data_IF_803088625926
#
_entry.id   IF_803088625926
#
_cell.length_a   1.000
_cell.length_b   1.000
_cell.length_c   1.000
_cell.angle_alpha   90.00
_cell.angle_beta   90.00
_cell.angle_gamma   90.00
#
_symmetry.space_group_name_H-M   'P 1'
#
loop_
_entity.id
_entity.type
_entity.pdbx_description
1 polymer ?
#
# COMPACT_ATOMS: atom_id res chain seq x y z
N UNK A 1 -5.76 -1.36 13.35
CA UNK A 1 -4.92 -3.13 14.11
C UNK A 1 -3.54 -2.45 14.94
N UNK A 2 -2.64 -1.36 14.66
CA UNK A 2 -1.74 -1.02 15.51
C UNK A 2 -2.39 -0.38 16.50
N UNK A 3 -3.31 0.63 16.80
CA UNK A 3 -3.70 1.17 18.33
C UNK A 3 -4.26 0.17 18.98
N UNK A 4 -4.81 -1.24 18.56
CA UNK A 4 -5.25 -2.42 19.20
C UNK A 4 -4.14 -3.13 20.23
N UNK A 5 -3.17 -3.31 19.61
CA UNK A 5 -1.88 -3.67 19.86
C UNK A 5 -0.91 -2.92 20.99
N UNK A 6 -1.16 -1.55 20.59
CA UNK A 6 0.38 -0.48 21.30
C UNK A 6 -0.99 0.12 22.83
N UNK A 7 -2.22 -0.11 22.64
CA UNK A 7 -2.86 0.30 23.87
C UNK A 7 -3.39 -0.16 25.15
N UNK A 8 -2.70 -0.01 26.57
CA UNK A 8 -2.88 -0.52 27.52
C UNK A 8 -1.60 -0.96 28.03
N UNK A 9 -1.58 -2.44 29.26
CA UNK A 9 -0.66 -2.98 29.77
C UNK A 9 0.09 -4.19 29.56
N UNK A 10 0.85 -4.51 29.07
CA UNK A 10 1.23 -5.52 28.43
C UNK A 10 0.71 -7.09 29.19
N UNK A 11 0.17 -7.40 28.65
CA UNK A 11 -0.49 -9.18 29.96
C UNK A 11 0.12 -10.21 29.81
N UNK A 12 0.86 -10.05 28.87
CA UNK A 12 1.76 -11.43 28.48
C UNK A 12 3.29 -10.96 27.84
N UNK A 13 4.27 -12.41 27.93
CA UNK A 13 5.28 -11.96 27.71
C UNK A 13 5.74 -12.05 25.94
N UNK A 14 4.72 -12.25 25.51
CA UNK A 14 4.39 -11.75 23.78
C UNK A 14 4.03 -10.43 23.78
N UNK A 15 2.59 -10.28 24.08
CA UNK A 15 2.31 -9.35 24.32
C UNK A 15 3.29 -7.86 24.29
N UNK A 16 4.47 -8.13 25.26
CA UNK A 16 5.35 -7.15 25.54
C UNK A 16 5.91 -6.89 24.15
N UNK A 17 6.87 -8.30 23.80
CA UNK A 17 7.74 -8.91 22.77
C UNK A 17 6.85 -7.81 21.50
N UNK A 18 5.63 -8.70 21.15
CA UNK A 18 5.07 -7.57 20.05
C UNK A 18 5.10 -6.28 20.25
N UNK A 19 4.73 -5.51 21.73
CA UNK A 19 4.66 -4.05 21.58
C UNK A 19 6.25 -3.29 21.33
N UNK A 20 7.09 -4.33 21.93
CA UNK A 20 8.72 -3.66 21.63
C UNK A 20 9.20 -3.47 19.99
N UNK A 21 8.78 -4.56 19.24
CA UNK A 21 8.60 -4.66 17.88
C UNK A 21 7.91 -4.00 17.23
N UNK A 22 6.65 -3.52 17.39
CA UNK A 22 6.10 -2.54 16.66
C UNK A 22 6.21 -1.07 17.33
N UNK A 23 7.10 -1.04 18.09
CA UNK A 23 7.81 0.37 18.54
C UNK A 23 9.02 0.38 17.66
N UNK A 24 9.99 -0.54 17.57
CA UNK A 24 10.85 -0.92 16.67
C UNK A 24 10.98 -0.49 15.83
N UNK A 25 9.86 -1.10 14.45
CA UNK A 25 9.46 -0.85 13.39
C UNK A 25 8.69 0.60 13.07
N UNK A 26 8.12 1.56 13.69
CA UNK A 26 8.12 2.82 14.02
C UNK A 26 8.59 3.58 13.93
N UNK A 27 9.91 3.36 15.05
CA UNK A 27 10.89 4.42 14.91
C UNK A 27 12.53 3.79 14.57
N UNK A 28 12.42 3.24 13.70
CA UNK A 28 14.09 2.35 13.91
C UNK A 28 15.22 3.02 13.60
N UNK A 29 15.12 4.46 13.71
CA UNK A 29 16.49 5.63 13.84
C UNK A 29 17.00 4.50 15.45
N UNK A 30 15.71 5.07 16.59
CA UNK A 30 16.11 4.61 17.73
C UNK A 30 16.62 3.92 18.31
N UNK A 31 16.73 2.90 17.46
CA UNK A 31 17.17 1.14 17.42
C UNK A 31 18.54 1.17 16.65
N UNK A 32 19.72 1.69 15.80
CA UNK A 32 20.36 1.49 15.35
C UNK A 32 21.41 1.12 16.14
N UNK A 33 21.78 1.68 17.07
CA UNK A 33 23.09 1.33 18.15
C UNK A 33 22.57 0.20 18.90
N UNK A 34 21.04 -0.69 19.37
CA UNK A 34 20.78 -1.36 19.83
C UNK A 34 21.66 -2.98 19.73
N UNK A 35 21.92 -3.22 20.77
CA UNK A 35 23.27 -4.35 21.13
C UNK A 35 22.35 -5.78 20.12
N UNK A 36 20.92 -6.18 20.16
CA UNK A 36 20.84 -6.79 19.61
C UNK A 36 20.31 -6.72 18.36
N UNK A 37 19.80 -5.05 17.97
CA UNK A 37 18.83 -5.00 17.07
C UNK A 37 19.49 -4.30 15.78
N UNK A 38 20.52 -3.68 15.97
CA UNK A 38 21.36 -2.68 15.30
C UNK A 38 21.81 -3.07 13.81
N UNK A 39 21.84 -4.34 13.47
CA UNK A 39 22.04 -4.45 12.19
C UNK A 39 20.98 -4.97 11.02
N UNK A 40 19.92 -5.11 11.97
CA UNK A 40 18.71 -5.56 11.05
C UNK A 40 17.57 -4.17 11.07
N UNK A 41 17.58 -3.23 12.42
CA UNK A 41 17.20 -1.87 12.12
C UNK A 41 17.92 -1.03 11.17
N UNK A 42 18.84 -0.97 11.02
CA UNK A 42 20.08 -0.37 10.33
C UNK A 42 19.92 -0.76 8.66
N UNK A 43 19.86 -2.17 8.54
CA UNK A 43 19.11 -2.35 7.04
C UNK A 43 17.90 -2.36 6.88
N UNK A 44 16.59 -2.21 8.05
CA UNK A 44 15.07 -1.51 7.27
C UNK A 44 15.43 -0.02 7.23
N UNK A 45 15.62 1.06 8.23
CA UNK A 45 16.10 1.89 7.76
C UNK A 45 16.80 2.23 6.22
N UNK A 46 17.40 1.51 5.72
CA UNK A 46 18.28 1.78 4.53
C UNK A 46 17.02 1.24 3.58
N UNK A 47 16.02 0.98 3.90
CA UNK A 47 15.18 -0.32 2.95
C UNK A 47 14.21 1.00 2.78
N UNK A 48 13.59 1.94 3.67
CA UNK A 48 12.22 2.73 4.11
C UNK A 48 13.50 4.15 3.77
N UNK A 49 14.40 3.95 3.58
CA UNK A 49 15.10 5.41 3.24
C UNK A 49 15.18 5.71 1.11
N UNK A 50 15.32 4.46 0.80
CA UNK A 50 15.43 3.92 -0.75
C UNK A 50 13.60 3.93 -0.89
N UNK A 51 12.49 3.81 -0.31
CA UNK A 51 11.32 3.24 -0.94
C UNK A 51 10.71 4.64 -0.61
N UNK A 52 11.33 5.56 0.44
CA UNK A 52 10.44 6.98 0.56
C UNK A 52 11.28 7.87 -0.21
N UNK A 53 12.07 7.80 -1.04
CA UNK A 53 12.23 8.30 -1.94
C UNK A 53 12.89 9.93 -1.93
N UNK A 54 14.34 9.66 -0.96
CA UNK A 54 14.51 10.92 -1.15
C UNK A 54 14.35 11.45 0.78
N UNK A 55 15.12 11.75 1.67
CA UNK A 55 14.91 11.48 2.93
C UNK A 55 14.33 13.48 2.73
N UNK A 56 13.08 13.80 3.65
CA UNK A 56 12.78 15.07 3.81
C UNK A 56 13.96 15.95 3.93
N UNK A 57 14.05 17.17 2.87
CA UNK A 57 14.96 18.06 3.15
C UNK A 57 14.91 18.69 4.28
N UNK A 58 15.89 18.55 4.98
CA UNK A 58 16.70 19.01 6.48
C UNK A 58 17.05 20.32 6.28
N UNK A 59 17.17 21.22 5.26
CA UNK A 59 17.69 22.58 5.32
C UNK A 59 16.45 23.43 4.13
N UNK A 60 16.20 24.68 4.25
CA UNK A 60 15.44 25.66 3.59
C UNK A 60 16.35 26.01 1.88
N UNK A 61 17.37 25.49 1.72
CA UNK A 61 17.77 25.77 0.28
C UNK A 61 17.83 24.10 -0.75
N UNK A 62 17.64 23.24 0.15
CA UNK A 62 17.03 21.86 -0.12
C UNK A 62 15.53 21.78 -1.20
N UNK A 63 15.28 22.45 -0.02
CA UNK A 63 13.05 22.71 -0.16
C UNK A 63 13.25 23.19 -1.50
N UNK A 64 14.34 24.40 -1.80
CA UNK A 64 14.15 25.57 -2.53
C UNK A 64 14.58 24.55 -4.10
N UNK A 65 15.45 23.75 -3.80
CA UNK A 65 16.37 23.33 -5.13
C UNK A 65 15.13 22.23 -5.88
N UNK A 66 14.52 21.87 -4.65
CA UNK A 66 13.56 20.61 -4.82
C UNK A 66 12.76 21.23 -6.03
N UNK A 67 11.74 22.45 -5.32
CA UNK A 67 10.78 22.65 -5.77
C UNK A 67 10.79 23.56 -7.55
N UNK A 68 12.30 24.44 -7.31
CA UNK A 68 12.85 24.48 -8.96
C UNK A 68 12.81 23.39 -9.69
N UNK A 69 13.30 22.42 -9.41
CA UNK A 69 13.31 20.79 -10.35
C UNK A 69 12.01 20.70 -10.61
N UNK A 70 10.66 20.76 -9.55
CA UNK A 70 9.48 20.29 -9.96
C UNK A 70 9.29 21.91 -10.87
N UNK A 71 9.19 22.60 -10.87
CA UNK A 71 8.71 23.71 -11.57
C UNK A 71 9.52 23.50 -13.19
N UNK A 72 10.43 23.04 -13.19
CA UNK A 72 10.87 23.01 -14.44
C UNK A 72 10.32 21.87 -15.38
N UNK A 73 9.92 20.77 -14.64
CA UNK A 73 8.91 19.31 -15.27
C UNK A 73 8.15 20.12 -16.46
N UNK A 74 8.09 19.93 -17.58
CA UNK A 74 6.82 19.73 -18.03
C UNK A 74 5.64 18.88 -17.70
N UNK A 75 4.71 20.04 -17.35
CA UNK A 75 3.26 19.52 -16.74
C UNK A 75 2.62 18.59 -17.88
N UNK A 76 3.10 17.34 -17.88
CA UNK A 76 2.04 16.11 -18.69
C UNK A 76 0.99 16.00 -17.47
N UNK A 77 -0.06 16.41 -18.05
CA UNK A 77 -1.34 16.22 -17.72
C UNK A 77 -1.50 14.91 -18.24
N UNK A 78 -1.53 13.93 -17.31
CA UNK A 78 -2.11 12.49 -17.26
C UNK A 78 -3.36 12.57 -18.45
N UNK A 79 -4.16 13.40 -17.98
CA UNK A 79 -5.71 13.54 -18.48
C UNK A 79 -5.74 14.00 -20.11
N UNK A 80 -4.87 14.80 -19.71
CA UNK A 80 -4.52 15.61 -21.45
C UNK A 80 -3.79 14.48 -22.53
N UNK A 81 -3.39 13.53 -21.94
CA UNK A 81 -1.95 12.50 -22.81
C UNK A 81 -3.26 11.68 -23.31
N UNK A 82 -4.27 10.97 -22.07
CA UNK A 82 -5.37 10.18 -22.27
C UNK A 82 -6.47 10.79 -23.00
N UNK A 83 -6.79 11.69 -23.01
CA UNK A 83 -7.74 12.47 -23.97
C UNK A 83 -7.51 13.07 -24.86
N UNK A 84 -6.05 12.84 -25.51
CA UNK A 84 -5.15 13.05 -26.42
C UNK A 84 -5.21 11.87 -27.59
N UNK A 85 -5.08 10.95 -26.84
CA UNK A 85 -5.00 9.71 -27.33
C UNK A 85 -6.06 8.34 -27.55
N UNK A 86 -7.12 8.90 -27.56
CA UNK A 86 -8.42 8.36 -27.87
C UNK A 86 -8.19 8.54 -29.20
N UNK A 87 -7.84 7.50 -30.02
CA UNK A 87 -8.35 7.54 -30.93
C UNK A 87 -9.85 7.80 -31.76
N UNK A 88 -10.16 9.04 -31.94
CA UNK A 88 -11.74 9.46 -31.61
C UNK A 88 -12.44 8.30 -32.92
N UNK A 89 -13.01 6.65 -32.73
CA UNK A 89 -13.73 5.98 -33.36
C UNK A 89 -14.82 7.34 -33.98
N UNK A 90 -14.86 7.71 -35.01
CA UNK A 90 -15.97 8.33 -35.74
C UNK A 90 -17.35 7.72 -35.87
N UNK A 91 -17.06 6.39 -35.45
CA UNK A 91 -18.19 5.17 -35.04
C UNK A 91 -18.97 5.56 -34.07
N UNK A 92 -20.15 6.08 -33.98
CA UNK A 92 -20.90 6.53 -32.80
C UNK A 92 -21.57 5.07 -32.82
N UNK A 93 -21.61 4.04 -31.70
CA UNK A 93 -22.54 3.01 -31.85
C UNK A 93 -24.03 3.12 -31.82
N UNK A 94 -24.15 2.36 -32.36
CA UNK A 94 -25.96 2.60 -32.39
C UNK A 94 -26.82 1.91 -31.43
N UNK A 95 -27.95 1.82 -31.37
CA UNK A 95 -28.54 1.58 -29.83
C UNK A 95 -28.73 0.03 -28.87
N UNK A 96 -28.36 -0.94 -30.50
CA UNK A 96 -28.85 -2.39 -30.11
C UNK A 96 -27.45 -2.59 -29.63
N UNK A 97 -25.69 -2.31 -30.41
CA UNK A 97 -24.78 -2.02 -30.07
C UNK A 97 -24.49 -2.15 -28.35
N UNK A 98 -24.74 -0.60 -28.28
CA UNK A 98 -24.78 -0.57 -26.39
C UNK A 98 -25.88 -1.44 -25.38
N UNK A 99 -26.74 -2.03 -25.97
CA UNK A 99 -27.71 -2.59 -25.42
C UNK A 99 -26.81 -4.41 -25.41
N UNK A 100 -25.93 -4.69 -26.51
CA UNK A 100 -25.23 -5.80 -26.38
C UNK A 100 -24.12 -5.82 -25.37
N UNK A 101 -23.91 -4.74 -25.15
CA UNK A 101 -22.67 -4.73 -24.45
C UNK A 101 -22.86 -5.26 -23.47
N UNK A 102 -23.86 -3.95 -23.21
CA UNK A 102 -24.41 -3.79 -21.44
C UNK A 102 -24.67 -5.44 -21.19
N UNK A 103 -25.32 -6.09 -21.76
CA UNK A 103 -25.81 -7.97 -21.53
C UNK A 103 -24.39 -8.29 -20.87
N UNK A 104 -23.28 -8.28 -22.08
CA UNK A 104 -21.72 -8.76 -22.05
C UNK A 104 -21.38 -8.78 -20.64
N UNK A 105 -21.71 -7.47 -20.07
CA UNK A 105 -20.94 -6.97 -18.70
C UNK A 105 -22.12 -7.46 -17.46
N UNK A 106 -22.98 -7.62 -17.55
CA UNK A 106 -24.26 -7.59 -16.48
C UNK A 106 -23.79 -9.45 -16.03
N UNK A 107 -23.62 -9.74 -16.81
CA UNK A 107 -23.43 -11.65 -16.96
C UNK A 107 -22.25 -11.68 -16.19
N UNK A 108 -21.75 -11.45 -15.39
CA UNK A 108 -20.41 -11.31 -14.65
C UNK A 108 -20.02 -10.90 -13.33
N UNK A 109 -21.00 -11.16 -12.35
CA UNK A 109 -20.71 -11.48 -10.77
C UNK A 109 -20.55 -13.20 -10.68
N UNK A 110 -19.04 -13.55 -10.55
CA UNK A 110 -18.86 -14.50 -10.09
C UNK A 110 -19.67 -14.62 -8.75
N UNK A 111 -20.89 -15.53 -8.81
CA UNK A 111 -21.74 -15.81 -7.80
C UNK A 111 -20.33 -15.97 -6.56
N UNK A 112 -19.92 -15.39 -5.82
CA UNK A 112 -19.06 -16.32 -4.50
C UNK A 112 -20.29 -16.46 -3.83
N UNK A 113 -20.94 -18.06 -4.25
CA UNK A 113 -21.72 -18.81 -3.51
C UNK A 113 -21.42 -18.28 -1.99
N UNK A 114 -22.43 -18.16 -0.89
CA UNK A 114 -21.95 -18.01 0.73
C UNK A 114 -20.62 -19.07 1.50
N UNK A 115 -21.42 -19.88 0.80
CA UNK A 115 -20.20 -21.46 0.43
C UNK A 115 -18.82 -21.36 0.42
N UNK A 116 -18.55 -20.11 -0.82
CA UNK A 116 -17.32 -20.00 -0.92
C UNK A 116 -16.30 -19.32 0.84
N UNK A 117 -16.88 -18.47 1.24
CA UNK A 117 -16.20 -17.88 2.31
C UNK A 117 -16.37 -18.97 4.02
N UNK A 118 -17.68 -19.80 3.30
CA UNK A 118 -17.52 -20.72 4.81
C UNK A 118 -16.13 -21.99 4.56
N UNK A 119 -16.03 -22.20 3.52
CA UNK A 119 -14.80 -23.01 2.88
C UNK A 119 -13.43 -22.69 2.97
N UNK A 120 -13.26 -21.38 2.48
CA UNK A 120 -12.10 -20.88 2.90
C UNK A 120 -11.81 -20.18 4.43
N UNK A 121 -13.04 -20.47 5.47
CA UNK A 121 -12.83 -19.86 6.44
C UNK A 121 -12.18 -21.27 7.21
N UNK A 122 -12.92 -22.92 7.00
CA UNK A 122 -12.34 -23.89 7.47
C UNK A 122 -11.04 -24.19 6.95
N UNK A 123 -10.48 -24.03 5.84
CA UNK A 123 -9.06 -24.20 5.89
C UNK A 123 -8.33 -23.19 5.93
N UNK A 124 -8.67 -21.97 6.63
CA UNK A 124 -7.90 -20.92 7.38
C UNK A 124 -7.61 -21.59 8.95
N UNK A 125 -8.70 -22.17 9.42
CA UNK A 125 -8.93 -22.58 11.05
C UNK A 125 -8.07 -24.17 11.16
N UNK A 126 -8.07 -25.08 10.39
CA UNK A 126 -7.72 -26.21 9.81
C UNK A 126 -5.84 -25.63 10.24
N UNK A 127 -5.15 -24.77 8.89
CA UNK A 127 -3.95 -24.20 9.06
C UNK A 127 -3.71 -23.23 10.70
N UNK A 128 -4.29 -23.03 11.36
CA UNK A 128 -4.37 -22.51 12.60
C UNK A 128 -3.96 -23.66 14.04
N UNK A 129 -4.27 -24.47 13.76
CA UNK A 129 -4.81 -25.27 14.64
C UNK A 129 -3.74 -26.52 14.93
N UNK A 130 -2.61 -26.39 13.60
CA UNK A 130 -1.57 -27.38 13.36
C UNK A 130 -0.78 -26.77 13.29
N UNK A 131 -0.50 -25.90 14.68
CA UNK A 131 0.79 -24.71 15.53
C UNK A 131 0.94 -25.54 17.03
#
# INVERSE_FOLDING_TARGET
MRDKISSGVATSKADRLSREFVTMLANPEDFIENAAHSETMTYYKSLIDKHQGKAQPKTAEEVKERFEIQRKKPQKSLIRDVASNRKRSTEVLNSEEIEELLLKISDKNPEATESYWEELLEDVNELLDEG
#
